data_IF_166028004899
#
_entry.id   IF_166028004899
#
_cell.length_a   1.000
_cell.length_b   1.000
_cell.length_c   1.000
_cell.angle_alpha   90.00
_cell.angle_beta   90.00
_cell.angle_gamma   90.00
#
_symmetry.space_group_name_H-M   'P 1'
#
loop_
_entity.id
_entity.type
_entity.pdbx_description
1 polymer ?
#
# COMPACT_ATOMS: atom_id res chain seq x y z
N UNK A 1 -11.55 5.79 24.88
CA UNK A 1 -10.71 4.89 24.04
C UNK A 1 -10.26 4.96 22.56
N UNK A 2 -8.47 5.08 22.33
CA UNK A 2 -8.00 5.10 21.15
C UNK A 2 -7.57 3.79 20.31
N UNK A 3 -8.86 4.36 19.44
CA UNK A 3 -8.68 3.25 18.19
C UNK A 3 -7.72 2.38 17.95
N UNK A 4 -7.48 0.81 17.67
CA UNK A 4 -6.70 0.27 17.41
C UNK A 4 -6.30 0.13 15.98
N UNK A 5 -5.21 1.01 15.42
CA UNK A 5 -4.60 1.31 13.89
C UNK A 5 -4.23 -0.11 14.05
N UNK A 6 -4.81 -0.91 12.17
CA UNK A 6 -3.89 -2.05 12.19
C UNK A 6 -2.89 -2.38 11.43
N UNK A 7 -2.10 -2.57 12.18
CA UNK A 7 -0.63 -2.18 11.62
C UNK A 7 0.09 -3.86 10.97
N UNK A 8 0.74 -3.61 9.54
CA UNK A 8 1.53 -4.84 9.25
C UNK A 8 2.63 -4.67 8.84
N UNK A 9 3.66 -5.79 8.76
CA UNK A 9 4.98 -5.66 8.61
C UNK A 9 4.81 -6.07 7.13
N UNK A 10 5.64 -5.16 6.26
CA UNK A 10 5.75 -5.63 4.35
C UNK A 10 7.70 -5.78 4.60
N UNK A 11 7.35 -6.63 3.35
CA UNK A 11 9.07 -6.86 3.07
C UNK A 11 8.84 -6.27 1.50
N UNK A 12 10.16 -5.63 1.28
CA UNK A 12 10.28 -4.40 0.50
C UNK A 12 10.78 -5.30 -0.94
N UNK A 13 10.33 -5.45 -2.15
CA UNK A 13 11.27 -6.42 -3.11
C UNK A 13 11.28 -5.37 -4.25
N UNK A 14 10.29 -4.01 -4.37
CA UNK A 14 10.65 -3.08 -5.15
C UNK A 14 11.11 -1.87 -4.49
N UNK A 15 11.91 -1.83 -3.90
CA UNK A 15 12.35 0.08 -3.08
C UNK A 15 11.93 0.84 -4.07
N UNK A 16 12.66 2.02 -3.40
CA UNK A 16 12.23 3.47 -4.58
C UNK A 16 13.46 3.34 -5.44
N UNK A 17 12.90 3.37 -6.61
CA UNK A 17 14.11 3.76 -7.18
C UNK A 17 14.24 2.03 -8.82
N UNK A 18 13.55 1.15 -8.00
CA UNK A 18 13.35 -0.14 -8.78
C UNK A 18 13.16 0.09 -10.18
N UNK A 19 13.62 -0.62 -11.03
CA UNK A 19 13.17 -0.17 -12.74
C UNK A 19 12.82 -2.24 -12.79
N UNK A 20 11.31 -2.24 -13.21
CA UNK A 20 11.48 -3.42 -13.72
C UNK A 20 11.23 -3.93 -15.34
N UNK A 21 11.40 -5.52 -15.38
CA UNK A 21 11.51 -6.00 -16.85
C UNK A 21 10.81 -4.94 -17.99
N UNK A 22 9.48 -4.26 -17.33
CA UNK A 22 9.14 -3.54 -18.57
C UNK A 22 9.40 -2.22 -18.65
N UNK A 23 10.44 -1.67 -17.81
CA UNK A 23 10.73 -0.27 -17.85
C UNK A 23 9.77 0.51 -16.36
N UNK A 24 9.43 -0.23 -15.89
CA UNK A 24 8.55 0.54 -14.92
C UNK A 24 9.58 1.66 -13.89
N UNK A 25 9.74 2.78 -13.29
CA UNK A 25 10.39 2.55 -12.63
C UNK A 25 10.21 3.51 -11.15
N UNK A 26 9.82 2.67 -10.47
CA UNK A 26 8.97 2.67 -8.77
C UNK A 26 9.58 4.06 -7.92
N UNK A 27 8.34 5.26 -8.17
CA UNK A 27 9.15 6.53 -6.97
C UNK A 27 8.23 5.68 -5.85
N UNK A 28 8.12 5.43 -5.38
CA UNK A 28 7.90 4.48 -3.47
C UNK A 28 8.09 3.10 -3.62
N UNK A 29 8.23 2.82 -2.19
CA UNK A 29 8.54 1.43 -1.85
C UNK A 29 7.22 0.53 -2.03
N UNK A 30 7.57 -0.34 -2.89
CA UNK A 30 6.43 -1.81 -3.12
C UNK A 30 6.99 -2.55 -2.56
N UNK A 31 5.93 -3.46 -2.07
CA UNK A 31 6.64 -4.85 -1.50
C UNK A 31 4.96 -5.91 -1.48
N UNK A 32 5.49 -6.56 -0.23
CA UNK A 32 4.18 -7.50 0.42
C UNK A 32 4.16 -7.77 1.82
N UNK A 33 2.66 -8.35 2.00
CA UNK A 33 3.06 -8.86 3.30
C UNK A 33 3.14 -10.14 3.53
N UNK A 34 3.75 -10.49 4.38
CA UNK A 34 4.52 -12.14 4.16
C UNK A 34 2.99 -12.73 5.15
N UNK A 35 2.78 -14.19 4.40
CA UNK A 35 1.88 -15.28 5.15
C UNK A 35 0.51 -14.60 5.03
N UNK A 36 0.28 -13.23 4.28
CA UNK A 36 -0.92 -13.29 4.11
C UNK A 36 -1.12 -13.13 2.70
N UNK A 37 -2.33 -14.36 2.34
CA UNK A 37 -2.68 -14.48 0.57
C UNK A 37 -3.48 -13.46 0.27
N UNK A 38 -3.17 -12.74 -1.08
CA UNK A 38 -4.02 -11.19 -1.83
C UNK A 38 -5.24 -12.56 -2.56
N UNK A 39 -5.69 -11.66 -3.87
CA UNK A 39 -6.78 -12.40 -4.40
C UNK A 39 -6.12 -13.37 -5.54
N UNK A 40 -4.93 -12.81 -5.75
CA UNK A 40 -4.42 -13.63 -7.11
C UNK A 40 -3.50 -15.15 -6.49
N UNK A 41 -3.82 -15.31 -5.20
CA UNK A 41 -2.94 -16.73 -4.27
C UNK A 41 -1.58 -16.64 -4.38
N UNK A 42 -0.61 -15.00 -4.30
CA UNK A 42 0.26 -14.89 -3.81
C UNK A 42 0.43 -13.92 -2.46
N UNK A 43 1.64 -13.49 -2.10
CA UNK A 43 1.17 -12.34 -0.99
C UNK A 43 0.89 -11.51 -0.82
N UNK A 44 -0.03 -10.57 -0.19
CA UNK A 44 -0.83 -9.84 -0.16
C UNK A 44 -0.20 -8.09 -0.93
N UNK A 45 -0.15 -7.91 -1.59
CA UNK A 45 0.87 -6.71 -2.73
C UNK A 45 0.44 -5.40 -1.59
N UNK A 46 1.62 -4.64 -1.62
CA UNK A 46 1.68 -3.37 -0.85
C UNK A 46 2.22 -2.24 -1.39
N UNK A 47 1.79 -0.82 -1.22
CA UNK A 47 2.45 0.39 -1.00
C UNK A 47 2.69 0.85 -0.21
N UNK A 48 3.50 1.45 0.01
CA UNK A 48 4.12 2.77 1.20
C UNK A 48 3.86 3.98 0.69
N UNK A 49 3.34 4.62 1.73
CA UNK A 49 2.75 6.11 1.27
C UNK A 49 3.38 6.59 2.17
N UNK A 50 4.03 7.79 2.24
CA UNK A 50 4.31 8.69 3.16
C UNK A 50 4.26 10.52 2.02
N UNK A 51 4.53 11.48 2.97
CA UNK A 51 4.75 12.97 2.47
C UNK A 51 6.07 13.28 2.80
N UNK A 52 6.39 12.15 3.32
CA UNK A 52 8.11 12.36 3.29
C UNK A 52 8.49 11.43 2.12
N UNK A 53 9.99 12.50 1.49
CA UNK A 53 11.39 11.88 0.14
C UNK A 53 11.14 10.35 1.16
N UNK A 54 11.35 9.64 -0.04
CA UNK A 54 11.58 7.98 0.27
C UNK A 54 12.84 7.67 0.13
N UNK A 55 13.87 6.41 1.07
CA UNK A 55 14.69 5.84 0.51
C UNK A 55 14.50 4.44 0.46
N UNK A 56 14.99 3.84 -0.56
CA UNK A 56 15.05 2.13 -0.58
C UNK A 56 14.81 1.57 0.81
N UNK A 57 14.16 0.87 0.93
CA UNK A 57 13.44 -0.03 2.10
C UNK A 57 13.91 -1.66 1.68
N UNK A 58 14.00 -2.05 2.69
CA UNK A 58 14.29 -3.98 3.04
C UNK A 58 12.82 -4.17 3.56
N UNK A 59 12.60 -3.71 4.48
CA UNK A 59 10.58 -3.77 5.44
C UNK A 59 10.76 -2.80 5.66
N UNK A 60 9.14 -2.88 6.09
CA UNK A 60 8.32 -1.44 6.53
C UNK A 60 7.39 -2.00 7.91
N UNK A 61 7.12 -1.23 8.83
CA UNK A 61 5.83 -1.65 9.50
C UNK A 61 5.46 -0.01 9.37
N UNK A 62 3.86 -0.53 9.37
CA UNK A 62 2.47 1.16 9.38
C UNK A 62 1.50 0.49 9.43
N UNK A 63 0.92 1.69 9.52
CA UNK A 63 -1.00 1.89 9.37
C UNK A 63 -0.95 1.53 8.11
N UNK A 64 -2.16 0.48 8.06
CA UNK A 64 -3.15 0.16 6.67
C UNK A 64 -4.28 1.35 6.66
N UNK A 65 -3.90 2.32 5.58
CA UNK A 65 -5.01 3.08 5.65
C UNK A 65 -5.68 3.32 4.66
N UNK A 66 -5.69 2.42 3.22
CA UNK A 66 -6.34 2.35 1.99
C UNK A 66 -6.32 0.96 1.46
N UNK A 67 -7.22 0.41 0.73
CA UNK A 67 -7.01 -0.43 0.08
C UNK A 67 -7.38 0.49 -1.74
N UNK A 68 -6.54 -0.43 -2.54
CA UNK A 68 -6.97 0.07 -4.32
C UNK A 68 -7.73 -1.19 -4.43
N UNK A 69 -8.90 -0.92 -4.85
CA UNK A 69 -9.66 -1.92 -5.65
C UNK A 69 -9.12 -2.15 -7.40
N UNK A 70 -9.01 -2.61 -7.95
CA UNK A 70 -8.69 -3.12 -9.43
C UNK A 70 -10.01 -3.40 -10.29
N UNK A 71 -11.05 -2.77 -10.95
CA UNK A 71 -11.74 -3.42 -11.43
C UNK A 71 -11.34 -4.59 -12.62
N UNK A 72 -10.65 -4.50 -13.60
CA UNK A 72 -10.14 -5.63 -14.50
C UNK A 72 -8.82 -5.88 -13.95
N UNK A 73 -8.59 -6.18 -12.74
CA UNK A 73 -7.64 -7.02 -12.10
C UNK A 73 -7.70 -7.68 -10.87
N UNK A 74 -7.30 -9.10 -10.56
CA UNK A 74 -7.93 -10.37 -9.66
C UNK A 74 -7.57 -10.01 -7.93
N UNK A 75 -6.65 -8.84 -8.09
CA UNK A 75 -5.94 -8.81 -6.52
C UNK A 75 -5.65 -7.04 -6.35
N UNK A 76 -6.52 -6.73 -5.27
CA UNK A 76 -6.39 -5.51 -4.21
C UNK A 76 -4.52 -4.93 -4.48
N UNK A 77 -4.64 -3.36 -3.84
CA UNK A 77 -3.36 -3.00 -3.59
C UNK A 77 -3.79 -2.34 -2.48
N UNK A 78 -2.64 -3.32 -1.29
CA UNK A 78 -3.23 -2.66 0.39
C UNK A 78 -2.04 -0.69 0.20
N UNK A 79 -2.31 -0.37 0.53
CA UNK A 79 -1.69 0.78 1.35
C UNK A 79 -1.09 0.97 2.84
N UNK A 80 0.41 0.55 3.25
CA UNK A 80 0.78 1.21 4.66
C UNK A 80 1.34 2.63 4.86
N UNK A 81 1.21 3.37 5.51
CA UNK A 81 1.70 4.35 5.76
C UNK A 81 2.49 4.43 7.36
N UNK A 82 3.35 5.44 7.62
CA UNK A 82 3.85 5.89 8.61
C UNK A 82 2.52 6.26 9.46
N UNK A 83 2.73 6.04 11.13
CA UNK A 83 1.83 5.85 12.22
C UNK A 83 1.35 7.55 12.49
N UNK A 84 2.27 8.14 12.73
CA UNK A 84 2.02 9.72 12.63
C UNK A 84 1.66 10.35 11.22
N UNK A 85 1.30 9.78 10.23
CA UNK A 85 1.14 10.20 9.00
C UNK A 85 -0.28 10.13 8.42
N UNK A 86 -0.98 11.28 8.54
CA UNK A 86 -2.48 11.52 7.64
C UNK A 86 -2.50 11.60 6.46
N UNK A 87 -2.91 10.12 5.58
CA UNK A 87 -2.48 10.08 4.48
C UNK A 87 -4.12 10.23 3.81
N UNK A 88 -4.48 11.10 2.52
CA UNK A 88 -5.93 10.85 1.70
C UNK A 88 -5.75 10.43 0.56
N UNK A 89 -6.92 10.97 -0.25
CA UNK A 89 -6.77 9.58 -1.50
C UNK A 89 -6.08 10.25 -2.28
N UNK A 90 -6.39 11.75 -2.34
CA UNK A 90 -5.54 12.46 -3.13
C UNK A 90 -4.19 12.39 -3.31
N UNK A 91 -3.09 12.38 -1.85
CA UNK A 91 -1.88 11.49 -2.05
C UNK A 91 -1.79 10.38 -2.68
N UNK A 92 -2.55 9.62 -1.96
CA UNK A 92 -2.05 8.18 -2.81
C UNK A 92 -2.13 7.60 -4.07
N UNK A 93 -3.53 8.70 -4.91
CA UNK A 93 -3.39 8.82 -5.86
C UNK A 93 -2.53 9.20 -7.05
N UNK A 94 -2.11 9.89 -6.48
CA UNK A 94 -0.71 11.33 -7.26
C UNK A 94 0.59 9.96 -7.13
N UNK A 95 0.90 9.07 -5.88
CA UNK A 95 2.13 8.38 -6.05
C UNK A 95 2.07 7.11 -6.21
N UNK A 96 0.83 6.57 -6.38
CA UNK A 96 0.50 5.39 -6.84
C UNK A 96 0.35 5.43 -8.31
N UNK A 97 0.04 6.82 -8.78
CA UNK A 97 -0.31 7.25 -10.32
C UNK A 97 0.71 6.32 -11.58
N UNK A 98 1.86 6.19 -10.98
CA UNK A 98 2.95 5.96 -12.18
C UNK A 98 2.20 4.15 -12.42
N UNK A 99 2.10 3.45 -11.52
CA UNK A 99 1.23 2.22 -11.89
C UNK A 99 -0.33 2.25 -12.27
N UNK A 100 -0.92 2.54 -11.26
CA UNK A 100 -2.44 2.35 -11.50
C UNK A 100 -3.04 3.21 -12.88
N UNK A 101 -2.50 4.03 -13.08
CA UNK A 101 -2.73 4.94 -14.28
C UNK A 101 -3.51 3.86 -15.89
N UNK A 102 -2.42 2.35 -15.57
CA UNK A 102 -3.03 1.61 -16.17
C UNK A 102 -4.00 0.74 -16.28
N UNK A 103 -4.70 0.70 -14.78
CA UNK A 103 -5.59 0.12 -14.40
C UNK A 103 -6.77 0.82 -13.97
N UNK A 104 -7.98 -0.13 -14.01
CA UNK A 104 -9.85 0.72 -13.66
C UNK A 104 -9.65 0.62 -11.89
N UNK A 105 -9.27 1.28 -11.82
CA UNK A 105 -9.14 1.44 -10.14
C UNK A 105 -10.02 2.00 -8.78
N UNK A 106 -10.27 2.15 -8.02
CA UNK A 106 -10.94 3.28 -7.05
C UNK A 106 -10.11 3.25 -5.54
N UNK A 107 -9.87 4.30 -4.55
CA UNK A 107 -9.37 4.18 -3.80
C UNK A 107 -10.25 4.02 -2.43
N UNK A 108 -10.83 3.03 -1.76
CA UNK A 108 -11.36 3.01 -0.50
C UNK A 108 -9.92 2.92 0.49
N UNK A 109 -11.02 4.24 1.36
CA UNK A 109 -10.02 4.15 2.94
C UNK A 109 -10.45 3.46 3.89
N UNK A 110 -9.35 2.76 4.79
CA UNK A 110 -9.60 2.35 5.78
C UNK A 110 -9.98 2.99 7.44
N UNK A 111 -11.64 2.87 7.52
CA UNK A 111 -11.94 3.59 8.51
C UNK A 111 -11.13 3.21 9.68
N UNK A 112 -11.30 4.08 11.04
CA UNK A 112 -11.27 3.55 12.01
C UNK A 112 -12.05 2.98 12.57
N UNK A 113 -12.23 1.65 12.79
CA UNK A 113 -13.01 0.88 13.50
C UNK A 113 -13.10 0.84 14.69
N UNK A 114 -14.35 1.22 15.06
CA UNK A 114 -15.24 1.31 16.49
C UNK A 114 -15.67 0.17 17.16
N UNK A 115 -15.10 -1.00 16.35
CA UNK A 115 -15.16 -2.35 16.95
C UNK A 115 -14.93 -2.87 17.81
N UNK A 116 -15.45 -2.88 19.51
CA UNK A 116 -14.79 -4.13 20.14
C UNK A 116 -15.26 -5.03 20.59
N UNK A 117 -15.43 -5.40 19.05
CA UNK A 117 -16.11 -7.15 18.78
C UNK A 117 -14.75 -7.89 18.03
N UNK A 118 -13.93 -7.65 18.86
CA UNK A 118 -12.98 -9.54 18.44
C UNK A 118 -12.76 -9.88 19.84
#
# INVERSE_FOLDING_TARGET
MKYKEKMFSAIIDRPVGFEDSFGNVYPINYGYIPEMIGGDGEEQDVYIISHDPQQPLENFTGKLVAIIHRRDDIEDKWILAPVNEEINKTLIAEQTHFMEQYFDSWIEMVEESNDSRL
#
